data_IF_220565703951
#
_entry.id   IF_220565703951
#
_cell.length_a   1.000
_cell.length_b   1.000
_cell.length_c   1.000
_cell.angle_alpha   90.00
_cell.angle_beta   90.00
_cell.angle_gamma   90.00
#
_symmetry.space_group_name_H-M   'P 1'
#
loop_
_entity.id
_entity.type
_entity.pdbx_description
1 polymer ?
#
# COMPACT_ATOMS: atom_id res chain seq x y z
N UNK A 1 -12.89 -5.53 -12.26
CA UNK A 1 -11.83 -5.70 -12.29
C UNK A 1 -10.91 -6.11 -11.45
N UNK A 2 -10.10 -7.68 -10.72
CA UNK A 2 -9.38 -7.30 -9.54
C UNK A 2 -7.63 -8.01 -10.41
N UNK A 3 -7.05 -7.33 -9.81
CA UNK A 3 -5.55 -7.91 -10.25
C UNK A 3 -4.30 -7.97 -8.68
N UNK A 4 -4.11 -9.19 -8.96
CA UNK A 4 -3.36 -9.78 -8.05
C UNK A 4 -1.67 -9.62 -8.20
N UNK A 5 -0.95 -9.01 -7.69
CA UNK A 5 0.47 -8.62 -7.98
C UNK A 5 0.99 -9.54 -6.59
N UNK A 6 1.43 -10.61 -7.57
CA UNK A 6 2.41 -11.59 -6.41
C UNK A 6 3.24 -11.76 -7.68
N UNK A 7 4.33 -12.67 -6.04
CA UNK A 7 5.82 -13.50 -7.01
C UNK A 7 5.48 -14.32 -7.56
N UNK A 8 5.82 -15.15 -8.44
CA UNK A 8 5.92 -16.93 -9.65
C UNK A 8 5.97 -17.55 -8.46
N UNK A 9 6.78 -17.57 -7.75
CA UNK A 9 7.25 -18.67 -6.41
C UNK A 9 6.00 -19.24 -5.53
N UNK A 10 5.12 -18.13 -5.18
CA UNK A 10 3.94 -18.54 -4.61
C UNK A 10 2.72 -18.42 -5.34
N UNK A 11 2.61 -18.22 -6.46
CA UNK A 11 1.06 -18.70 -7.16
C UNK A 11 0.51 -19.67 -6.94
N UNK A 12 0.88 -20.75 -7.43
CA UNK A 12 -0.04 -22.06 -7.12
C UNK A 12 -0.54 -22.20 -5.15
N UNK A 13 0.88 -21.36 -4.70
CA UNK A 13 -0.08 -21.89 -2.76
C UNK A 13 -1.24 -20.33 -2.82
N UNK A 14 -0.45 -19.33 -3.65
CA UNK A 14 -1.68 -18.11 -3.25
C UNK A 14 -2.97 -18.68 -3.81
N UNK A 15 -3.06 -19.09 -4.89
CA UNK A 15 -4.33 -19.64 -5.71
C UNK A 15 -4.82 -20.43 -5.03
N UNK A 16 -4.76 -21.84 -4.27
CA UNK A 16 -5.05 -22.67 -3.60
C UNK A 16 -5.74 -22.14 -2.48
N UNK A 17 -5.00 -21.06 -1.91
CA UNK A 17 -5.58 -21.00 -0.22
C UNK A 17 -6.66 -19.68 -0.55
N UNK A 18 -5.81 -18.04 -1.41
CA UNK A 18 -6.56 -17.43 -1.66
C UNK A 18 -7.48 -16.91 -2.67
N UNK A 19 -7.09 -17.36 -4.00
CA UNK A 19 -7.29 -16.79 -5.36
C UNK A 19 -8.29 -17.21 -5.79
N UNK A 20 -8.56 -18.62 -5.98
CA UNK A 20 -9.87 -19.38 -6.28
C UNK A 20 -10.92 -19.58 -5.26
N UNK A 21 -10.60 -19.29 -4.28
CA UNK A 21 -11.86 -18.42 -3.71
C UNK A 21 -12.25 -17.12 -4.34
N UNK A 22 -11.16 -16.27 -4.17
CA UNK A 22 -11.53 -14.48 -4.97
C UNK A 22 -12.27 -15.01 -6.07
N UNK A 23 -11.79 -15.54 -6.87
CA UNK A 23 -12.20 -15.97 -8.09
C UNK A 23 -13.63 -16.34 -8.24
N UNK A 24 -14.17 -17.06 -7.46
CA UNK A 24 -15.39 -17.54 -7.46
C UNK A 24 -16.45 -16.56 -7.18
N UNK A 25 -16.15 -15.60 -5.96
CA UNK A 25 -17.12 -14.80 -5.51
C UNK A 25 -17.27 -13.49 -6.50
N UNK A 26 -15.76 -13.26 -7.13
CA UNK A 26 -16.09 -12.28 -8.09
C UNK A 26 -16.46 -12.46 -9.07
N UNK A 27 -16.67 -13.90 -9.98
CA UNK A 27 -17.30 -14.42 -10.81
C UNK A 27 -18.66 -14.22 -10.70
N UNK A 28 -19.23 -14.40 -9.50
CA UNK A 28 -20.38 -14.40 -9.48
C UNK A 28 -21.30 -13.08 -9.18
N UNK A 29 -20.15 -12.02 -9.39
CA UNK A 29 -20.53 -10.40 -9.14
C UNK A 29 -20.21 -9.80 -10.84
N UNK A 30 -19.71 -10.88 -11.95
CA UNK A 30 -19.71 -10.37 -12.55
C UNK A 30 -17.69 -9.29 -12.83
N UNK A 31 -17.15 -9.85 -11.61
CA UNK A 31 -15.94 -8.91 -11.73
C UNK A 31 -14.67 -10.19 -12.05
N UNK A 32 -13.82 -9.69 -12.98
CA UNK A 32 -12.79 -10.34 -13.24
C UNK A 32 -11.63 -10.56 -12.35
N UNK A 33 -10.94 -11.47 -12.34
CA UNK A 33 -9.92 -11.43 -11.25
C UNK A 33 -8.26 -11.74 -12.42
N UNK A 34 -7.66 -11.36 -12.32
CA UNK A 34 -6.17 -11.44 -13.38
C UNK A 34 -5.03 -11.58 -12.26
N UNK A 35 -3.83 -12.08 -12.88
CA UNK A 35 -2.44 -12.62 -12.17
C UNK A 35 -1.32 -11.30 -12.96
N UNK A 36 -0.56 -10.72 -11.89
CA UNK A 36 0.43 -10.55 -12.57
C UNK A 36 2.14 -10.49 -11.70
N UNK A 37 2.81 -10.66 -11.86
CA UNK A 37 4.17 -11.62 -11.42
C UNK A 37 5.21 -10.08 -10.82
N UNK A 38 5.31 -9.66 -10.01
CA UNK A 38 6.43 -9.13 -9.53
C UNK A 38 7.92 -10.21 -9.82
N UNK A 39 8.46 -10.14 -10.67
CA UNK A 39 10.09 -10.45 -10.78
C UNK A 39 11.59 -9.26 -10.64
N UNK A 40 12.37 -10.24 -9.44
CA UNK A 40 13.58 -9.01 -9.26
C UNK A 40 14.42 -8.77 -10.15
N UNK A 41 14.16 -9.52 -11.66
CA UNK A 41 14.87 -9.94 -12.98
C UNK A 41 14.19 -8.39 -14.01
N UNK A 42 13.02 -8.37 -13.81
CA UNK A 42 12.32 -6.66 -14.74
C UNK A 42 13.35 -5.75 -14.40
N UNK A 43 14.35 -5.26 -15.14
CA UNK A 43 14.85 -4.29 -14.16
C UNK A 43 15.95 -3.79 -15.48
N UNK A 44 15.74 -2.62 -15.64
CA UNK A 44 16.28 -1.46 -16.67
C UNK A 44 18.35 -1.72 -16.65
N UNK A 45 18.53 -2.99 -16.19
CA UNK A 45 19.87 -2.49 -15.94
C UNK A 45 20.44 -4.13 -15.37
N UNK A 46 21.71 -4.62 -14.82
CA UNK A 46 22.00 -5.63 -14.42
C UNK A 46 21.50 -5.95 -13.24
N UNK A 47 20.93 -7.33 -12.90
CA UNK A 47 20.93 -7.60 -11.29
C UNK A 47 22.43 -7.44 -10.13
N UNK A 48 21.75 -6.53 -8.86
CA UNK A 48 23.51 -6.50 -8.15
C UNK A 48 23.31 -7.61 -7.57
N UNK A 49 24.66 -8.44 -7.43
CA UNK A 49 25.19 -10.19 -6.95
C UNK A 49 24.25 -9.47 -5.20
N UNK A 50 24.06 -10.30 -5.16
CA UNK A 50 23.65 -11.16 -3.83
C UNK A 50 22.02 -10.17 -3.04
N UNK A 51 21.31 -9.75 -4.47
CA UNK A 51 20.04 -8.86 -4.24
C UNK A 51 19.21 -10.36 -4.43
N UNK A 52 18.36 -10.14 -2.94
CA UNK A 52 17.00 -11.14 -2.96
C UNK A 52 15.74 -10.47 -3.01
N UNK A 53 16.51 -9.25 -2.39
CA UNK A 53 14.96 -8.59 -1.88
C UNK A 53 14.02 -7.99 -3.01
N UNK A 54 12.87 -7.82 -3.48
CA UNK A 54 12.16 -7.24 -4.45
C UNK A 54 12.46 -5.67 -4.43
N UNK A 55 11.97 -4.89 -5.54
CA UNK A 55 11.85 -3.73 -5.84
C UNK A 55 11.63 -2.58 -5.17
N UNK A 56 10.05 -3.04 -4.47
CA UNK A 56 9.08 -1.88 -3.72
C UNK A 56 8.00 -2.19 -4.86
N UNK A 57 6.75 -1.12 -3.76
CA UNK A 57 5.57 -1.30 -4.68
C UNK A 57 5.40 -0.40 -5.77
N UNK A 58 6.43 0.10 -6.23
CA UNK A 58 6.18 1.23 -7.66
C UNK A 58 6.47 0.06 -8.45
N UNK A 59 7.77 -1.01 -8.69
CA UNK A 59 7.81 -1.87 -9.47
C UNK A 59 7.37 -2.94 -9.48
N UNK A 60 6.11 -3.06 -8.09
CA UNK A 60 5.21 -4.29 -8.30
C UNK A 60 3.95 -3.71 -9.24
N UNK A 61 3.89 -2.30 -9.10
CA UNK A 61 2.62 -2.13 -9.77
C UNK A 61 2.90 -1.97 -11.38
N UNK A 62 4.16 -1.46 -11.88
CA UNK A 62 5.12 -2.32 -12.93
C UNK A 62 4.80 -3.38 -13.52
N UNK A 63 4.58 -4.57 -13.11
CA UNK A 63 4.37 -5.86 -13.07
C UNK A 63 3.11 -6.19 -13.97
N UNK A 64 1.96 -4.87 -13.31
CA UNK A 64 0.29 -5.38 -13.62
C UNK A 64 0.28 -4.08 -14.87
N UNK A 65 1.63 -3.34 -15.48
CA UNK A 65 1.01 -2.39 -16.60
C UNK A 65 0.03 -2.96 -17.94
N UNK A 66 0.26 -4.17 -18.07
CA UNK A 66 -0.17 -4.87 -19.11
C UNK A 66 -1.41 -4.79 -19.42
N UNK A 67 -2.54 -5.03 -17.94
CA UNK A 67 -3.82 -5.32 -18.03
C UNK A 67 -4.50 -4.10 -16.96
N UNK A 68 -3.31 -2.92 -16.69
CA UNK A 68 -3.86 -1.51 -16.39
C UNK A 68 -4.60 -0.82 -17.21
N UNK A 69 -5.46 -1.11 -18.12
CA UNK A 69 -5.49 0.03 -18.71
C UNK A 69 -6.57 0.77 -18.95
N UNK A 70 -7.44 1.12 -17.35
CA UNK A 70 -8.37 1.87 -16.78
C UNK A 70 -8.05 2.64 -15.37
N UNK A 71 -8.49 3.31 -14.84
CA UNK A 71 -8.28 4.07 -13.65
C UNK A 71 -8.26 2.73 -12.66
N UNK A 72 -7.52 2.72 -12.00
CA UNK A 72 -7.12 1.55 -10.78
C UNK A 72 -7.00 2.40 -9.47
N UNK A 73 -7.30 1.26 -8.77
CA UNK A 73 -7.16 1.66 -6.73
C UNK A 73 -5.51 0.94 -6.57
N UNK A 74 -4.80 1.11 -6.43
CA UNK A 74 -3.52 0.30 -5.78
C UNK A 74 -3.71 0.06 -4.10
N UNK A 75 -3.92 -1.08 -3.25
CA UNK A 75 -3.77 -1.45 -2.30
C UNK A 75 -2.96 -2.60 -1.61
N UNK A 76 -2.75 -2.52 -0.41
CA UNK A 76 -1.99 -3.46 0.33
C UNK A 76 -2.42 -5.05 0.67
N UNK A 77 -2.13 -5.50 0.12
CA UNK A 77 -2.92 -6.68 0.44
C UNK A 77 -3.37 -7.38 1.45
N UNK A 78 -2.44 -7.36 2.53
CA UNK A 78 -2.26 -7.24 4.29
C UNK A 78 -3.42 -6.21 5.01
N UNK A 79 -3.52 -5.60 4.45
CA UNK A 79 -4.58 -4.40 4.52
C UNK A 79 -5.70 -4.09 4.47
N UNK A 80 -6.47 -3.66 5.57
CA UNK A 80 -8.08 -4.01 5.63
C UNK A 80 -8.65 -1.97 5.92
N UNK A 81 -8.97 -1.68 4.94
CA UNK A 81 -9.33 -0.30 4.41
C UNK A 81 -10.78 -0.08 4.82
N UNK A 82 -11.78 -0.86 5.43
CA UNK A 82 -12.66 -0.05 5.96
C UNK A 82 -13.42 -0.18 5.27
N UNK A 83 -14.79 -0.07 4.77
CA UNK A 83 -16.40 -0.06 4.18
C UNK A 83 -16.01 1.56 3.42
N UNK A 84 -15.34 2.28 4.07
CA UNK A 84 -15.21 3.79 3.32
C UNK A 84 -14.46 4.19 3.08
N UNK A 85 -12.84 3.55 3.34
CA UNK A 85 -11.84 3.25 2.73
C UNK A 85 -11.10 4.26 3.22
N UNK A 86 -10.79 4.99 4.15
CA UNK A 86 -9.44 5.63 4.73
C UNK A 86 -9.39 6.00 5.55
N UNK A 87 -8.71 5.86 6.71
CA UNK A 87 -8.50 6.58 8.04
C UNK A 87 -7.41 6.73 8.75
N UNK A 88 -7.50 7.47 9.91
CA UNK A 88 -6.71 8.01 10.95
C UNK A 88 -5.83 6.36 11.64
N UNK A 89 -4.59 6.34 11.37
CA UNK A 89 -4.29 5.25 12.26
C UNK A 89 -3.87 5.28 13.84
N UNK A 90 -4.39 4.13 14.43
CA UNK A 90 -4.07 4.19 15.84
C UNK A 90 -2.54 3.92 16.05
N UNK A 91 -1.90 4.41 16.68
CA UNK A 91 -0.42 3.95 17.52
C UNK A 91 -0.95 2.75 18.28
N UNK A 92 -0.19 1.45 17.46
CA UNK A 92 0.07 0.25 18.39
C UNK A 92 1.47 0.49 19.61
N UNK A 93 0.74 -0.06 21.13
CA UNK A 93 2.19 -0.24 22.04
C UNK A 93 3.20 -0.71 21.77
N UNK A 94 3.48 -1.43 20.41
CA UNK A 94 4.33 -2.60 20.16
C UNK A 94 5.72 -2.04 19.45
N UNK A 95 6.50 -0.94 19.82
CA UNK A 95 7.56 -0.41 18.94
C UNK A 95 7.64 0.12 18.08
N UNK A 96 8.26 0.48 17.52
CA UNK A 96 8.75 2.03 16.39
C UNK A 96 8.13 1.79 15.49
N UNK A 97 6.95 2.52 14.88
CA UNK A 97 6.26 2.29 13.25
C UNK A 97 6.65 3.31 12.02
N UNK A 98 6.78 2.83 11.09
CA UNK A 98 7.24 4.14 10.12
C UNK A 98 5.88 3.79 9.08
N UNK A 99 5.58 5.44 8.84
CA UNK A 99 4.43 6.14 8.33
C UNK A 99 4.87 7.14 7.15
N UNK A 100 3.78 7.43 6.28
CA UNK A 100 4.05 8.57 5.53
C UNK A 100 3.10 9.29 6.36
N UNK A 101 3.41 10.53 6.53
CA UNK A 101 2.79 11.69 7.23
C UNK A 101 2.60 12.33 6.00
N UNK A 102 1.45 13.08 5.64
CA UNK A 102 0.96 13.98 4.87
C UNK A 102 0.57 15.42 5.34
N UNK A 103 0.71 16.21 4.72
CA UNK A 103 0.87 16.98 4.38
C UNK A 103 -0.28 17.55 3.18
N UNK A 104 -1.39 19.00 3.12
CA UNK A 104 -1.80 18.82 2.71
C UNK A 104 -2.25 20.49 2.80
N UNK A 105 -3.07 21.48 1.63
CA UNK A 105 -3.65 22.28 1.65
C UNK A 105 -4.81 22.34 2.04
N UNK A 106 -5.58 23.93 1.60
CA UNK A 106 -6.72 23.99 2.91
C UNK A 106 -7.79 23.62 1.73
N UNK A 107 -7.36 23.29 0.33
CA UNK A 107 -8.29 22.41 -0.67
C UNK A 107 -8.39 20.72 -0.50
N UNK A 108 -7.62 20.16 0.60
CA UNK A 108 -6.93 18.88 0.58
C UNK A 108 -6.45 18.54 -0.55
N UNK A 109 -4.97 19.07 -0.99
CA UNK A 109 -4.21 18.83 -1.95
C UNK A 109 -3.49 18.55 -1.71
N UNK A 110 -2.56 17.16 -1.41
CA UNK A 110 -1.60 16.54 -1.05
C UNK A 110 -0.58 17.30 -1.43
N UNK A 111 0.42 17.82 -0.83
CA UNK A 111 1.42 18.95 -1.20
C UNK A 111 3.01 18.75 -0.12
N UNK A 112 2.92 17.37 0.60
CA UNK A 112 4.52 16.46 1.27
C UNK A 112 3.76 15.04 1.85
N UNK A 113 4.77 13.95 1.21
CA UNK A 113 4.78 12.92 2.10
C UNK A 113 5.77 12.94 2.90
N UNK A 114 5.91 12.75 3.73
CA UNK A 114 7.29 12.40 4.86
C UNK A 114 6.99 10.93 5.28
N UNK A 115 8.07 10.10 4.70
CA UNK A 115 8.39 8.68 5.61
C UNK A 115 8.99 9.37 6.83
N UNK A 116 7.79 8.91 8.14
CA UNK A 116 8.70 8.64 9.41
C UNK A 116 8.72 7.43 9.98
N UNK A 117 10.20 7.27 10.45
CA UNK A 117 10.62 5.91 10.95
C UNK A 117 10.25 5.87 12.61
N UNK A 118 10.43 4.87 13.10
CA UNK A 118 10.65 4.65 14.54
C UNK A 118 9.62 5.55 15.23
N UNK A 119 8.21 5.59 14.89
CA UNK A 119 7.40 6.37 15.24
C UNK A 119 7.20 5.92 16.72
N UNK A 120 7.19 6.26 17.73
CA UNK A 120 6.83 5.68 19.16
C UNK A 120 5.57 6.56 19.84
N UNK A 121 4.76 5.67 20.85
CA UNK A 121 4.02 6.27 21.69
C UNK A 121 4.48 6.61 22.71
N UNK A 122 4.32 7.95 23.51
CA UNK A 122 4.81 8.60 24.51
C UNK A 122 3.26 8.36 25.65
N UNK A 123 3.97 9.58 27.14
CA UNK A 123 2.86 9.68 27.57
C UNK A 123 1.91 10.96 27.42
N UNK A 124 2.05 11.55 26.95
CA UNK A 124 1.68 12.65 26.19
C UNK A 124 1.38 12.97 24.35
N UNK A 125 1.83 11.86 24.02
CA UNK A 125 1.36 11.76 22.00
C UNK A 125 2.38 10.28 21.84
N UNK A 126 2.91 11.09 20.66
CA UNK A 126 3.84 10.06 19.79
C UNK A 126 5.27 11.27 19.71
N UNK A 127 6.21 10.28 19.50
CA UNK A 127 7.80 11.03 18.86
C UNK A 127 7.97 10.35 18.20
N UNK A 128 9.06 10.12 16.88
CA UNK A 128 9.84 10.11 15.98
C UNK A 128 11.18 10.10 16.27
N UNK A 129 12.18 9.53 16.68
CA UNK A 129 13.93 9.81 17.02
C UNK A 129 14.10 10.94 17.83
N UNK A 130 13.05 11.07 18.95
CA UNK A 130 12.84 12.18 20.06
C UNK A 130 12.27 13.40 19.36
N UNK A 131 11.71 13.60 18.05
CA UNK A 131 10.83 14.46 17.88
C UNK A 131 9.38 14.44 17.96
N UNK A 132 8.52 15.17 18.49
CA UNK A 132 7.20 15.18 18.46
C UNK A 132 6.66 15.05 17.50
N UNK A 133 5.48 13.83 17.03
CA UNK A 133 5.02 13.75 15.90
C UNK A 133 3.34 14.41 16.21
N UNK A 134 2.63 14.75 15.65
CA UNK A 134 1.61 15.11 15.78
C UNK A 134 0.51 14.16 15.54
N UNK A 135 -0.17 13.64 16.52
CA UNK A 135 -1.38 12.59 16.74
C UNK A 135 -2.62 12.57 15.84
N UNK A 136 -2.62 13.81 15.03
CA UNK A 136 -4.11 13.94 14.53
C UNK A 136 -3.76 14.16 12.82
N UNK A 137 -2.52 14.03 12.88
CA UNK A 137 -1.79 13.85 10.93
C UNK A 137 -2.55 13.09 10.57
N UNK A 138 -2.80 13.20 9.23
CA UNK A 138 -3.11 12.16 7.85
C UNK A 138 -2.11 11.28 7.44
N UNK A 139 -2.18 10.14 7.49
CA UNK A 139 -1.09 9.37 7.29
C UNK A 139 -1.56 8.14 5.66
N UNK A 140 -0.48 8.01 4.82
CA UNK A 140 -0.69 7.41 3.47
C UNK A 140 -0.64 6.07 4.37
N UNK A 141 -2.43 5.24 3.92
CA UNK A 141 -2.30 3.93 4.10
C UNK A 141 -1.78 3.04 3.06
N UNK A 142 -1.37 3.74 2.03
CA UNK A 142 -0.74 2.77 0.86
C UNK A 142 -1.99 2.79 -0.10
N UNK A 143 -2.85 3.44 -0.14
CA UNK A 143 -4.40 3.24 -1.12
C UNK A 143 -4.26 4.79 -2.27
N UNK A 144 -4.03 4.13 -3.30
CA UNK A 144 -3.77 4.97 -4.34
C UNK A 144 -4.75 5.02 -5.40
N UNK A 145 -5.40 5.76 -5.76
CA UNK A 145 -6.46 6.11 -6.71
C UNK A 145 -5.20 6.65 -8.48
N UNK A 146 -5.12 6.14 -9.30
CA UNK A 146 -3.90 6.50 -9.94
C UNK A 146 -4.51 5.98 -11.77
N UNK A 147 -4.15 6.69 -12.22
CA UNK A 147 -4.88 6.18 -13.80
C UNK A 147 -3.31 5.18 -14.72
N UNK A 148 -4.17 4.95 -16.01
CA UNK A 148 -3.10 4.43 -16.63
C UNK A 148 -1.85 4.96 -17.50
N UNK A 149 -2.08 6.16 -17.29
CA UNK A 149 -0.75 7.67 -17.45
C UNK A 149 0.24 7.60 -16.84
N UNK A 150 -0.52 7.46 -15.44
CA UNK A 150 0.58 7.58 -14.15
C UNK A 150 1.81 5.94 -14.65
N UNK A 151 1.10 4.78 -15.07
CA UNK A 151 2.28 3.28 -15.30
C UNK A 151 3.67 4.36 -16.63
N UNK A 152 3.48 5.43 -16.83
CA UNK A 152 4.57 5.00 -18.31
C UNK A 152 5.47 6.51 -17.23
N UNK A 153 4.38 7.36 -16.08
CA UNK A 153 5.88 8.14 -15.58
C UNK A 153 6.68 7.20 -14.68
N UNK A 154 5.43 6.56 -13.77
CA UNK A 154 5.91 5.35 -12.99
C UNK A 154 7.50 4.18 -13.44
N UNK A 155 7.26 4.17 -14.81
CA UNK A 155 8.24 3.20 -15.45
C UNK A 155 9.88 4.18 -15.45
N UNK A 156 9.49 5.04 -16.39
CA UNK A 156 10.26 6.25 -16.12
C UNK A 156 11.12 6.52 -15.26
N UNK A 157 10.45 7.01 -13.75
CA UNK A 157 10.80 7.03 -12.75
C UNK A 157 11.76 5.58 -12.20
N UNK A 158 11.20 4.21 -12.23
CA UNK A 158 11.92 3.55 -11.57
C UNK A 158 13.46 3.45 -12.32
N UNK A 159 13.28 3.80 -14.03
CA UNK A 159 14.69 3.98 -14.81
C UNK A 159 15.79 4.64 -14.02
N UNK A 160 15.61 5.64 -13.51
CA UNK A 160 16.02 6.76 -13.29
C UNK A 160 16.49 6.58 -11.72
N UNK A 161 15.82 5.70 -10.95
CA UNK A 161 15.63 4.97 -9.47
C UNK A 161 17.39 4.02 -9.14
N UNK A 162 16.86 3.25 -10.77
CA UNK A 162 18.02 1.86 -10.83
C UNK A 162 19.56 2.88 -11.56
N UNK A 163 19.00 3.86 -12.32
CA UNK A 163 20.69 4.22 -12.37
C UNK A 163 21.24 5.12 -11.04
N UNK A 164 20.52 5.44 -10.36
CA UNK A 164 20.84 6.97 -8.98
C UNK A 164 20.95 6.30 -7.79
N UNK A 165 20.15 5.21 -7.71
CA UNK A 165 19.58 5.23 -6.00
C UNK A 165 20.11 3.52 -5.76
N UNK A 166 20.04 3.13 -6.94
CA UNK A 166 20.66 1.21 -6.71
C UNK A 166 21.96 1.01 -6.52
N UNK A 167 22.84 2.21 -7.55
CA UNK A 167 24.57 1.84 -6.84
C UNK A 167 25.13 2.26 -5.32
N UNK A 168 24.66 3.25 -4.81
CA UNK A 168 24.25 3.26 -3.39
C UNK A 168 23.97 2.59 -2.52
N UNK A 169 22.91 1.28 -2.69
CA UNK A 169 22.46 0.71 -2.26
C UNK A 169 21.80 -0.43 -2.63
N UNK A 170 22.87 -1.36 -3.33
CA UNK A 170 22.53 -2.32 -4.22
C UNK A 170 21.45 -3.48 -3.76
N UNK A 171 21.81 -3.92 -2.39
CA UNK A 171 20.63 -4.88 -2.07
C UNK A 171 19.69 -4.51 -1.29
N UNK A 172 19.75 -2.90 -1.00
CA UNK A 172 17.82 -2.95 -0.03
C UNK A 172 17.21 -1.29 -0.85
N UNK A 173 17.73 -1.14 -1.36
CA UNK A 173 17.03 0.11 -2.46
C UNK A 173 15.90 -0.21 -2.98
N UNK A 174 14.40 0.33 -2.04
CA UNK A 174 13.25 0.33 -2.80
C UNK A 174 12.78 1.12 -3.53
N UNK A 175 12.39 1.32 -4.67
CA UNK A 175 11.25 2.16 -5.41
C UNK A 175 9.78 2.08 -5.11
N UNK A 176 9.80 3.26 -4.02
CA UNK A 176 8.56 2.80 -2.72
C UNK A 176 6.92 4.34 -3.56
N UNK A 177 6.11 3.90 -3.98
CA UNK A 177 5.35 4.69 -4.66
C UNK A 177 4.63 6.12 -3.53
N UNK A 178 4.84 5.75 -2.59
CA UNK A 178 4.65 7.25 -1.93
C UNK A 178 6.14 7.96 -1.83
N UNK A 179 6.83 7.42 -1.99
CA UNK A 179 8.69 8.23 -2.15
C UNK A 179 7.97 8.74 -3.12
N UNK A 180 8.17 8.15 -4.45
CA UNK A 180 7.95 8.38 -5.70
C UNK A 180 6.78 9.56 -6.10
N UNK A 181 5.57 9.58 -5.87
CA UNK A 181 4.50 10.47 -5.40
C UNK A 181 5.12 11.82 -4.98
N UNK A 182 5.63 12.20 -4.32
CA UNK A 182 6.42 12.83 -3.44
C UNK A 182 7.21 14.01 -4.17
N UNK A 183 8.42 13.46 -4.55
CA UNK A 183 8.92 14.06 -5.53
C UNK A 183 8.46 14.59 -7.00
N UNK A 184 7.24 13.76 -7.39
CA UNK A 184 6.81 14.31 -8.41
C UNK A 184 5.51 15.23 -8.06
N UNK A 185 5.57 15.64 -6.60
CA UNK A 185 4.88 16.97 -6.05
C UNK A 185 6.03 17.75 -5.91
N UNK A 186 7.09 17.99 -4.97
CA UNK A 186 7.87 18.53 -5.19
C UNK A 186 8.46 19.56 -6.51
N UNK A 187 8.16 18.53 -7.93
CA UNK A 187 8.83 18.75 -8.95
C UNK A 187 7.49 19.37 -9.33
N UNK A 188 6.25 19.34 -8.98
CA UNK A 188 4.94 20.16 -9.93
C UNK A 188 4.59 19.71 -10.84
N UNK A 189 4.95 18.16 -10.90
CA UNK A 189 4.38 17.48 -12.09
C UNK A 189 3.56 16.48 -11.66
N UNK A 190 2.78 16.75 -10.75
CA UNK A 190 1.63 15.90 -9.91
C UNK A 190 0.73 16.49 -9.23
N UNK A 191 -0.28 16.23 -9.00
CA UNK A 191 -1.36 17.03 -8.15
C UNK A 191 -2.29 15.77 -7.36
N UNK A 192 -2.20 15.57 -6.00
CA UNK A 192 -3.06 14.49 -5.39
C UNK A 192 -4.39 14.93 -4.98
N UNK A 193 -5.18 14.27 -4.71
CA UNK A 193 -6.14 15.04 -3.81
C UNK A 193 -6.43 13.41 -2.80
N UNK A 194 -6.37 14.28 -1.35
CA UNK A 194 -6.25 13.81 -0.76
C UNK A 194 -7.92 13.48 0.44
N UNK A 195 -8.38 12.01 0.31
CA UNK A 195 -9.59 12.12 0.50
C UNK A 195 -9.94 10.80 2.03
N UNK A 196 -10.22 11.91 2.93
CA UNK A 196 -10.39 11.23 4.57
C UNK A 196 -11.14 10.21 4.18
N UNK A 197 -10.98 9.20 5.73
CA UNK A 197 -12.24 8.63 5.56
C UNK A 197 -12.48 8.34 7.58
N UNK A 198 -13.51 7.82 7.89
CA UNK A 198 -13.73 8.07 9.09
C UNK A 198 -14.20 6.16 9.90
N UNK A 199 -13.64 5.23 8.61
CA UNK A 199 -13.16 4.14 8.92
C UNK A 199 -11.88 3.54 9.39
N UNK A 200 -11.75 2.66 10.32
CA UNK A 200 -10.27 2.08 11.43
C UNK A 200 -9.60 1.42 10.24
N UNK A 201 -8.39 1.18 10.09
CA UNK A 201 -7.90 0.82 9.29
C UNK A 201 -6.66 -0.35 10.40
N UNK A 202 -6.56 -1.71 9.45
CA UNK A 202 -6.02 -2.44 10.29
C UNK A 202 -5.13 -2.78 9.63
N UNK A 203 -3.81 -3.09 9.47
CA UNK A 203 -2.92 -4.06 9.02
C UNK A 203 -2.43 -5.21 9.47
N UNK A 204 -1.91 -6.43 8.99
CA UNK A 204 -1.66 -7.46 9.49
C UNK A 204 -0.24 -8.27 9.59
N UNK A 205 0.59 -7.20 9.41
CA UNK A 205 2.17 -7.27 9.16
C UNK A 205 2.85 -8.25 10.04
N UNK A 206 2.23 -8.43 11.06
CA UNK A 206 2.87 -9.10 12.45
C UNK A 206 1.99 -10.05 12.64
N UNK A 207 2.17 -11.53 13.23
CA UNK A 207 1.48 -12.67 13.58
C UNK A 207 1.00 -12.30 15.06
N UNK A 208 1.65 -11.16 15.56
CA UNK A 208 1.15 -10.88 16.85
C UNK A 208 -0.47 -9.92 17.27
N UNK A 209 -0.60 -9.24 15.86
CA UNK A 209 -1.28 -8.30 15.23
C UNK A 209 -3.17 -9.24 14.68
N UNK A 210 -2.73 -10.63 15.08
CA UNK A 210 -4.01 -11.68 14.33
C UNK A 210 -5.07 -11.30 15.31
N UNK A 211 -4.47 -11.56 16.21
CA UNK A 211 -5.55 -11.94 17.77
C UNK A 211 -6.61 -10.21 18.05
N UNK A 212 -5.46 -9.33 17.92
CA UNK A 212 -6.25 -7.97 17.86
C UNK A 212 -7.69 -7.84 17.09
N UNK A 213 -7.06 -7.87 15.61
CA UNK A 213 -8.04 -7.74 14.48
C UNK A 213 -9.06 -8.76 14.18
N UNK A 214 -8.70 -10.09 14.76
CA UNK A 214 -10.04 -10.93 14.69
C UNK A 214 -10.93 -10.38 15.75
N UNK A 215 -10.66 -9.81 16.76
CA UNK A 215 -11.25 -9.37 18.54
C UNK A 215 -12.25 -8.12 17.60
N UNK A 216 -11.38 -7.41 16.41
CA UNK A 216 -12.31 -5.95 16.33
C UNK A 216 -12.92 -6.45 14.98
N UNK A 217 -12.33 -7.36 14.30
CA UNK A 217 -13.77 -7.60 13.31
C UNK A 217 -15.20 -8.60 13.82
N UNK A 218 -15.02 -9.53 14.64
CA UNK A 218 -15.81 -9.93 15.45
C UNK A 218 -16.89 -8.60 16.16
N UNK A 219 -16.27 -7.53 16.96
CA UNK A 219 -17.32 -6.27 16.83
C UNK A 219 -17.90 -5.83 16.26
N UNK A 220 -16.91 -5.64 14.74
CA UNK A 220 -17.97 -4.90 13.74
C UNK A 220 -19.06 -5.98 13.05
N UNK A 221 -18.99 -7.26 13.23
CA UNK A 221 -20.08 -8.16 13.32
C UNK A 221 -21.08 -8.08 14.25
N UNK A 222 -20.89 -8.12 15.89
CA UNK A 222 -21.63 -7.70 16.62
C UNK A 222 -22.50 -6.50 16.81
N UNK A 223 -21.65 -5.42 16.04
CA UNK A 223 -22.14 -4.39 15.83
C UNK A 223 -23.21 -3.95 14.58
N UNK A 224 -23.11 -4.45 14.36
CA UNK A 224 -23.80 -4.77 12.81
C UNK A 224 -23.36 -4.32 11.67
N UNK A 225 -21.83 -3.70 11.16
CA UNK A 225 -21.08 -2.98 10.16
C UNK A 225 -21.25 -4.02 9.46
N UNK A 226 -20.97 -5.51 9.46
CA UNK A 226 -21.01 -6.52 8.56
C UNK A 226 -21.92 -7.21 8.98
N UNK A 227 -22.76 -8.20 7.91
CA UNK A 227 -23.67 -8.95 7.85
C UNK A 227 -23.22 -10.39 8.47
N UNK A 228 -22.91 -11.24 9.19
CA UNK A 228 -22.68 -12.52 9.31
C UNK A 228 -22.05 -13.48 8.14
N UNK A 229 -23.34 -12.83 7.01
CA UNK A 229 -22.99 -13.55 5.71
C UNK A 229 -22.35 -12.31 4.96
N UNK A 230 -21.55 -12.04 4.89
CA UNK A 230 -20.66 -10.87 4.20
C UNK A 230 -21.03 -10.89 2.84
N UNK A 231 -21.82 -11.77 2.05
CA UNK A 231 -21.77 -11.18 0.43
C UNK A 231 -23.21 -11.18 0.10
N UNK A 232 -24.30 -10.84 1.46
CA UNK A 232 -25.90 -11.18 1.69
C UNK A 232 -26.03 -9.87 0.58
N UNK A 233 -25.57 -8.98 0.83
CA UNK A 233 -25.85 -7.69 0.65
C UNK A 233 -24.82 -6.52 -1.01
N UNK A 234 -24.17 -7.95 -0.77
CA UNK A 234 -23.35 -7.54 -3.15
C UNK A 234 -24.91 -7.60 -3.86
#
# INVERSE_FOLDING_TARGET
HVVFIIRKDIEKEFKEVIGDRIASICSSHNVTVDYAFQDINDIPGTLPEGRTKPWGTGQAVLAAKKVLNTPFIVINADDYYGKEGFKKNTLSDNGGVTRGICKMDEQNNLTEVIETKNIVKTATGAEADGVAVDVDSLVSMNMWGLTPEFLNVLEEGFKEFFEKEVPGNPLKAEYLIPIFIGELLEQGKMSVKVLKTNDTWYGMTYHEDVAAVKDSFKKMLENGLYKADLFSDL
#
